data_IF_251320741674
#
_entry.id   IF_251320741674
#
_cell.length_a   1.000
_cell.length_b   1.000
_cell.length_c   1.000
_cell.angle_alpha   90.00
_cell.angle_beta   90.00
_cell.angle_gamma   90.00
#
_symmetry.space_group_name_H-M   'P 1'
#
loop_
_entity.id
_entity.type
_entity.pdbx_description
1 polymer ?
#
# COMPACT_ATOMS: atom_id res chain seq x y z
N UNK A 1 12.50 2.25 0.12
CA UNK A 1 11.48 1.62 1.06
C UNK A 1 11.20 3.02 2.34
N UNK A 2 10.30 3.33 2.34
CA UNK A 2 9.96 4.54 3.07
C UNK A 2 9.38 4.12 4.71
N UNK A 3 10.10 3.12 5.57
CA UNK A 3 9.46 2.57 6.54
C UNK A 3 9.52 3.44 7.51
N UNK A 4 9.87 4.53 7.62
CA UNK A 4 10.05 5.64 8.33
C UNK A 4 8.49 6.74 8.51
N UNK A 5 8.37 7.02 6.84
CA UNK A 5 6.99 7.30 6.85
C UNK A 5 5.69 6.31 7.23
N UNK A 6 5.75 5.07 6.69
CA UNK A 6 4.88 3.94 6.92
C UNK A 6 4.61 3.70 8.95
N UNK A 7 5.84 3.80 9.26
CA UNK A 7 5.65 4.04 11.04
C UNK A 7 5.04 5.31 11.21
N UNK A 8 5.67 6.23 11.12
CA UNK A 8 4.58 7.69 11.80
C UNK A 8 3.04 7.56 11.45
N UNK A 9 2.74 6.78 10.51
CA UNK A 9 1.21 7.12 9.98
C UNK A 9 0.51 5.71 11.03
N UNK A 10 1.26 4.43 11.04
CA UNK A 10 0.61 3.41 11.82
C UNK A 10 0.61 4.14 13.61
N UNK A 11 2.05 4.63 14.12
CA UNK A 11 2.26 5.29 15.74
C UNK A 11 0.91 6.28 15.92
N UNK A 12 0.90 7.00 15.33
CA UNK A 12 -0.44 8.20 14.66
C UNK A 12 -1.66 7.55 15.06
N UNK A 13 -2.14 6.25 14.96
CA UNK A 13 -3.03 5.52 15.17
C UNK A 13 -4.32 5.99 13.96
N UNK A 14 -3.58 6.76 12.63
CA UNK A 14 -4.67 7.60 11.79
C UNK A 14 -4.30 6.10 10.65
N UNK A 15 -3.91 5.40 10.75
CA UNK A 15 -4.46 3.90 9.90
C UNK A 15 -5.37 3.13 10.31
N UNK A 16 -6.92 3.37 9.22
CA UNK A 16 -8.21 2.90 9.13
C UNK A 16 -8.29 1.76 8.45
N UNK A 17 -7.90 0.32 8.77
CA UNK A 17 -8.39 -0.75 8.09
C UNK A 17 -9.42 -0.87 7.28
N UNK A 18 -9.07 -1.31 5.73
CA UNK A 18 -10.35 -1.58 5.18
C UNK A 18 -10.41 -2.92 4.98
N UNK A 19 -11.56 -3.07 5.24
CA UNK A 19 -11.86 -5.09 5.78
C UNK A 19 -12.87 -4.98 4.59
N UNK A 20 -12.13 -6.14 4.12
CA UNK A 20 -12.68 -6.91 2.78
C UNK A 20 -12.45 -8.55 2.69
N UNK A 21 -13.45 -9.52 1.99
CA UNK A 21 -12.64 -10.42 1.60
C UNK A 21 -11.90 -10.67 0.89
N UNK A 22 -10.85 -11.68 0.87
CA UNK A 22 -9.82 -11.61 -0.30
C UNK A 22 -9.62 -12.80 -0.33
N UNK A 23 -8.76 -13.70 -1.63
CA UNK A 23 -7.92 -15.25 -1.52
C UNK A 23 -6.70 -14.95 -0.52
N UNK A 24 -6.38 -15.56 -0.09
CA UNK A 24 -4.91 -15.36 0.38
C UNK A 24 -4.18 -15.92 -0.56
N UNK A 25 -4.23 -16.97 -1.29
CA UNK A 25 -3.11 -17.53 -2.37
C UNK A 25 -2.20 -16.62 -3.04
N UNK A 26 -2.95 -15.79 -3.97
CA UNK A 26 -2.78 -15.01 -5.13
C UNK A 26 -2.07 -13.60 -4.39
N UNK A 27 -1.67 -13.35 -3.60
CA UNK A 27 -0.94 -12.40 -2.29
C UNK A 27 0.10 -13.31 -1.74
N UNK A 28 -0.02 -14.71 -1.82
CA UNK A 28 1.40 -15.19 -1.30
C UNK A 28 2.08 -15.59 -2.30
N UNK A 29 1.61 -16.06 -3.88
CA UNK A 29 2.46 -15.89 -4.66
C UNK A 29 3.30 -14.66 -5.76
N UNK A 30 2.52 -13.49 -4.94
CA UNK A 30 3.05 -12.29 -4.98
C UNK A 30 4.38 -12.33 -4.35
N UNK A 31 4.48 -12.35 -3.23
CA UNK A 31 5.54 -12.18 -2.30
C UNK A 31 6.42 -13.04 -2.08
N UNK A 32 5.91 -14.44 -2.59
CA UNK A 32 6.92 -15.26 -3.17
C UNK A 32 7.96 -14.95 -4.51
N UNK A 33 7.51 -14.29 -5.54
CA UNK A 33 8.23 -13.80 -6.16
C UNK A 33 8.96 -13.05 -6.39
N UNK A 34 8.61 -12.21 -5.16
CA UNK A 34 9.23 -10.81 -4.93
C UNK A 34 10.36 -11.36 -3.69
N UNK A 35 10.57 -11.73 -2.81
CA UNK A 35 11.29 -12.54 -2.09
C UNK A 35 11.95 -13.56 -2.23
N UNK A 36 11.82 -14.76 -3.15
CA UNK A 36 12.56 -16.01 -3.51
C UNK A 36 14.00 -15.07 -4.29
N UNK A 37 13.83 -14.42 -5.43
CA UNK A 37 15.22 -13.67 -5.78
C UNK A 37 16.27 -12.88 -4.76
N UNK A 38 15.68 -12.39 -3.50
CA UNK A 38 16.11 -12.16 -2.22
C UNK A 38 17.35 -13.15 -1.70
N UNK A 39 15.86 -14.17 -1.19
CA UNK A 39 16.72 -15.51 -0.55
C UNK A 39 17.88 -16.21 -1.89
N UNK A 40 17.11 -16.46 -3.08
CA UNK A 40 18.80 -17.23 -3.61
C UNK A 40 19.88 -16.29 -3.52
N UNK A 41 19.93 -14.92 -3.69
CA UNK A 41 20.93 -14.12 -3.79
C UNK A 41 21.83 -14.80 -2.12
N UNK A 42 21.09 -14.73 -1.52
CA UNK A 42 21.69 -15.16 -0.11
C UNK A 42 22.02 -16.69 0.16
N UNK A 43 21.77 -17.62 -0.76
CA UNK A 43 21.67 -19.03 -0.99
C UNK A 43 20.85 -19.65 0.08
N UNK A 44 20.11 -19.34 0.29
CA UNK A 44 18.83 -19.68 0.87
C UNK A 44 17.52 -20.45 0.22
N UNK A 45 17.01 -21.42 0.44
CA UNK A 45 15.93 -22.34 0.04
C UNK A 45 14.42 -20.97 0.49
N UNK A 46 13.88 -20.61 -0.60
CA UNK A 46 12.45 -20.16 -0.27
C UNK A 46 11.36 -20.88 -0.65
N UNK A 47 10.45 -21.57 0.72
CA UNK A 47 9.62 -22.15 0.08
C UNK A 47 7.95 -21.40 0.54
N UNK A 48 7.00 -21.71 -0.24
CA UNK A 48 5.67 -21.49 -0.15
C UNK A 48 4.19 -22.84 -0.10
N UNK A 49 3.76 -22.52 1.17
CA UNK A 49 2.58 -23.61 0.83
C UNK A 49 1.15 -23.17 0.52
N UNK A 50 0.98 -23.88 -0.84
CA UNK A 50 -0.44 -23.41 -1.14
C UNK A 50 -1.39 -23.48 -0.29
N UNK A 51 -2.78 -22.88 -0.62
CA UNK A 51 -3.67 -22.41 0.92
C UNK A 51 -4.66 -22.19 -0.60
N UNK A 52 -5.97 -22.11 -0.25
CA UNK A 52 -7.61 -22.13 -0.79
C UNK A 52 -8.66 -21.31 0.71
N UNK A 53 -7.73 -20.89 1.40
CA UNK A 53 -8.17 -20.07 2.41
C UNK A 53 -8.98 -18.40 1.76
N UNK A 54 -10.01 -17.98 2.17
CA UNK A 54 -10.67 -16.77 1.93
C UNK A 54 -10.26 -16.06 3.52
N UNK A 55 -10.00 -15.09 3.43
CA UNK A 55 -9.86 -14.03 4.70
C UNK A 55 -10.70 -12.80 4.99
N UNK A 56 -11.05 -12.39 5.94
CA UNK A 56 -11.58 -11.29 5.67
C UNK A 56 -10.61 -10.06 6.50
N UNK A 57 -9.93 -9.28 5.76
CA UNK A 57 -8.85 -8.19 6.33
C UNK A 57 -8.42 -7.22 5.17
N UNK A 58 -8.03 -6.43 5.44
CA UNK A 58 -7.59 -5.06 4.90
C UNK A 58 -6.15 -6.06 3.91
N UNK A 59 -6.34 -6.65 2.75
CA UNK A 59 -5.08 -7.28 2.08
C UNK A 59 -3.63 -6.76 2.04
N UNK A 60 -4.04 -4.47 1.80
CA UNK A 60 -2.63 -4.52 1.85
C UNK A 60 -1.84 -4.09 3.24
N UNK A 61 -2.73 -4.19 4.21
CA UNK A 61 -2.00 -4.18 5.97
C UNK A 61 -1.24 -5.36 5.89
N UNK A 62 -2.38 -7.00 5.16
CA UNK A 62 -1.54 -8.04 5.42
C UNK A 62 -0.34 -8.67 4.88
N UNK A 63 -0.35 -7.90 3.81
CA UNK A 63 0.68 -7.87 2.76
C UNK A 63 1.76 -7.24 3.53
N UNK A 64 2.05 -6.28 3.71
CA UNK A 64 2.77 -5.10 4.74
C UNK A 64 3.49 -6.01 5.77
N UNK A 65 2.27 -6.21 6.62
CA UNK A 65 2.88 -7.47 7.76
C UNK A 65 3.84 -8.95 7.47
N UNK A 66 3.42 -9.58 6.40
CA UNK A 66 3.87 -10.84 5.62
C UNK A 66 4.84 -10.33 5.14
N UNK A 67 5.25 -8.68 4.58
CA UNK A 67 6.13 -8.62 3.78
C UNK A 67 7.60 -8.45 4.59
N UNK A 68 7.35 -7.41 5.95
CA UNK A 68 8.06 -7.28 6.74
C UNK A 68 8.44 -8.43 7.52
N UNK A 69 7.59 -9.30 8.05
CA UNK A 69 8.30 -10.81 8.52
C UNK A 69 8.93 -11.87 7.59
N UNK A 70 8.86 -11.93 6.38
CA UNK A 70 9.76 -12.28 5.11
C UNK A 70 10.89 -11.64 5.08
N UNK A 71 10.78 -10.09 4.82
CA UNK A 71 12.50 -9.47 5.11
C UNK A 71 13.56 -10.11 6.50
N UNK A 72 12.52 -10.02 7.41
CA UNK A 72 13.11 -10.13 8.62
C UNK A 72 13.61 -11.95 8.81
N UNK A 73 13.04 -12.67 8.34
CA UNK A 73 13.42 -14.08 7.86
C UNK A 73 14.73 -14.24 7.13
N UNK A 74 14.36 -13.75 6.03
CA UNK A 74 16.05 -13.77 4.66
C UNK A 74 16.99 -13.05 5.67
N UNK A 75 16.84 -11.94 5.91
CA UNK A 75 17.84 -11.29 6.25
C UNK A 75 18.50 -11.47 8.04
N UNK A 76 17.68 -12.21 8.97
CA UNK A 76 18.48 -12.88 9.89
C UNK A 76 18.82 -14.55 10.13
N UNK A 77 18.52 -15.02 8.54
CA UNK A 77 19.00 -16.47 8.43
C UNK A 77 20.48 -16.47 7.60
N UNK A 78 21.64 -16.81 7.84
CA UNK A 78 22.48 -16.97 7.10
C UNK A 78 22.51 -18.14 6.15
N UNK A 79 22.10 -19.44 6.63
CA UNK A 79 21.97 -20.60 5.88
C UNK A 79 20.50 -21.64 5.89
N UNK A 80 20.22 -22.33 5.23
CA UNK A 80 18.69 -23.17 5.39
C UNK A 80 17.56 -22.32 4.34
N UNK A 81 16.37 -22.17 5.27
CA UNK A 81 15.28 -21.99 4.39
C UNK A 81 14.36 -21.05 5.30
N UNK A 82 13.58 -20.24 4.51
CA UNK A 82 12.46 -19.36 4.73
C UNK A 82 11.18 -20.53 4.36
N UNK A 83 9.92 -20.52 5.47
CA UNK A 83 9.00 -21.22 4.45
C UNK A 83 7.57 -20.31 4.60
N UNK A 84 6.71 -19.72 3.86
CA UNK A 84 5.50 -19.45 4.10
C UNK A 84 4.62 -20.30 3.69
N UNK A 85 3.16 -20.44 5.09
CA UNK A 85 2.37 -21.19 5.10
C UNK A 85 1.27 -20.54 5.68
N UNK A 86 0.00 -21.81 5.46
CA UNK A 86 -1.22 -21.09 6.26
C UNK A 86 -2.03 -22.44 6.90
N UNK A 87 -2.64 -22.31 8.24
CA UNK A 87 -3.43 -23.11 8.52
C UNK A 87 -4.28 -22.75 8.67
N UNK A 88 -6.01 -23.69 8.93
CA UNK A 88 -6.97 -23.09 9.21
C UNK A 88 -7.18 -23.52 10.62
N UNK A 89 -7.51 -22.88 11.71
CA UNK A 89 -8.02 -23.28 12.70
C UNK A 89 -9.23 -22.58 13.41
N UNK A 90 -10.56 -23.40 12.92
CA UNK A 90 -11.71 -23.11 13.38
C UNK A 90 -12.47 -22.22 12.40
N UNK A 91 -12.43 -20.48 12.87
CA UNK A 91 -13.20 -19.87 12.50
C UNK A 91 -11.75 -18.79 12.13
N UNK A 92 -10.71 -18.92 12.37
CA UNK A 92 -9.49 -18.72 11.93
C UNK A 92 -8.39 -19.26 10.88
N UNK A 93 -7.59 -18.37 9.95
CA UNK A 93 -6.76 -18.80 9.26
C UNK A 93 -5.41 -18.32 10.63
N UNK A 94 -4.56 -19.10 10.74
CA UNK A 94 -2.97 -18.69 11.11
C UNK A 94 -1.76 -18.80 9.75
N UNK A 95 -1.90 -17.50 9.33
CA UNK A 95 -0.35 -17.36 8.26
C UNK A 95 0.52 -17.74 9.14
N UNK A 96 1.96 -18.52 8.95
CA UNK A 96 3.00 -18.50 9.30
C UNK A 96 4.02 -18.05 8.60
N UNK A 97 4.88 -17.39 9.01
CA UNK A 97 6.23 -17.41 8.48
C UNK A 97 7.46 -17.96 9.02
N UNK A 98 8.13 -19.01 8.89
CA UNK A 98 9.14 -19.65 9.43
C UNK A 98 10.54 -19.66 8.95
N UNK A 99 11.75 -19.78 10.10
CA UNK A 99 13.15 -19.52 8.99
C UNK A 99 14.01 -20.23 10.34
N UNK A 100 14.96 -20.78 9.06
CA UNK A 100 15.96 -21.82 10.08
C UNK A 100 16.81 -20.56 10.59
N UNK A 101 17.25 -19.28 10.69
CA UNK A 101 18.31 -18.13 10.84
C UNK A 101 18.68 -18.19 12.37
N UNK A 102 19.18 -17.21 13.23
CA UNK A 102 19.84 -17.06 14.47
C UNK A 102 18.88 -17.65 15.70
N UNK A 103 17.75 -17.39 15.46
CA UNK A 103 16.44 -17.42 16.41
C UNK A 103 16.85 -16.03 17.33
N UNK A 104 15.95 -16.18 18.55
CA UNK A 104 15.53 -14.87 18.94
C UNK A 104 15.62 -15.26 20.86
N UNK A 105 16.28 -15.30 21.77
CA UNK A 105 16.52 -15.50 22.97
C UNK A 105 14.68 -15.06 23.98
N UNK A 106 14.11 -15.77 24.41
CA UNK A 106 13.00 -15.63 25.22
C UNK A 106 12.89 -14.06 25.88
N UNK A 107 14.04 -14.27 26.51
CA UNK A 107 14.22 -12.41 27.18
C UNK A 107 13.82 -11.69 26.23
N UNK A 108 13.87 -11.60 24.74
CA UNK A 108 14.46 -10.43 24.37
C UNK A 108 12.61 -10.54 23.18
N UNK A 109 12.05 -11.84 23.65
CA UNK A 109 10.48 -11.52 22.74
C UNK A 109 9.73 -10.46 22.81
N UNK A 110 10.03 -9.46 23.83
CA UNK A 110 8.64 -8.78 24.05
C UNK A 110 9.78 -6.86 23.68
N UNK A 111 11.05 -7.13 23.24
CA UNK A 111 11.43 -5.79 22.65
C UNK A 111 12.27 -5.81 21.55
N UNK A 112 12.04 -7.01 21.17
CA UNK A 112 12.17 -6.73 19.46
C UNK A 112 10.77 -6.26 18.12
N UNK A 113 9.78 -5.99 19.27
CA UNK A 113 8.60 -5.69 18.82
C UNK A 113 8.75 -4.11 18.75
N UNK A 114 9.40 -3.78 19.67
CA UNK A 114 10.22 -2.00 20.07
C UNK A 114 10.64 -1.58 19.24
N UNK A 115 10.60 -0.44 18.69
CA UNK A 115 10.86 0.99 17.83
C UNK A 115 12.19 0.97 18.02
N UNK A 116 13.43 0.85 17.01
CA UNK A 116 14.89 1.01 16.88
C UNK A 116 15.59 -0.08 17.54
N UNK A 117 14.79 -1.15 18.34
CA UNK A 117 15.33 -2.27 18.83
C UNK A 117 15.79 -3.34 17.78
N UNK A 118 17.42 -3.71 17.99
CA UNK A 118 17.94 -5.06 17.35
C UNK A 118 19.24 -5.36 17.91
N UNK A 119 18.83 -6.79 18.17
CA UNK A 119 19.59 -7.62 18.26
C UNK A 119 21.42 -7.81 18.09
N UNK A 120 22.56 -7.19 18.68
CA UNK A 120 23.56 -7.18 18.51
C UNK A 120 24.35 -6.05 17.40
N UNK A 121 23.13 -5.22 17.51
CA UNK A 121 24.22 -3.83 16.60
C UNK A 121 23.77 -2.52 18.00
N UNK A 122 24.68 -2.70 18.44
CA UNK A 122 25.29 -1.67 19.37
C UNK A 122 25.68 0.03 18.86
N UNK A 123 26.22 -0.28 17.85
CA UNK A 123 26.65 0.57 16.76
C UNK A 123 25.60 1.59 16.34
N UNK A 124 24.55 0.75 15.67
CA UNK A 124 23.24 1.57 15.05
C UNK A 124 23.88 1.44 13.52
N UNK A 125 24.46 0.48 12.78
CA UNK A 125 24.60 0.97 11.66
C UNK A 125 23.26 0.46 10.44
N UNK A 126 22.90 1.84 9.78
CA UNK A 126 22.06 2.00 9.32
C UNK A 126 21.95 0.72 8.01
N UNK A 127 22.64 -0.01 7.81
CA UNK A 127 23.13 -0.88 6.76
C UNK A 127 22.53 -1.78 7.12
N UNK A 128 22.55 -2.10 8.46
CA UNK A 128 21.28 -3.34 9.31
C UNK A 128 19.75 -3.08 9.35
N UNK A 129 19.53 -1.86 8.54
CA UNK A 129 18.08 -1.54 8.92
C UNK A 129 17.80 -1.01 10.12
N UNK A 130 16.49 -0.20 9.80
CA UNK A 130 16.12 1.01 11.09
C UNK A 130 15.86 -0.04 12.49
N UNK A 131 15.76 -0.94 12.42
CA UNK A 131 14.72 -1.62 13.68
C UNK A 131 13.58 -1.55 13.69
N UNK A 132 12.79 -0.85 12.36
CA UNK A 132 10.99 -0.65 12.98
C UNK A 132 10.30 -1.94 12.44
N UNK A 133 11.04 -3.06 11.52
CA UNK A 133 10.08 -3.80 10.55
C UNK A 133 8.74 -4.63 11.30
N UNK A 134 9.28 -4.74 13.43
CA UNK A 134 8.42 -5.43 13.54
C UNK A 134 7.40 -4.42 14.52
N UNK A 135 8.04 -3.35 14.76
CA UNK A 135 7.25 -2.34 15.37
C UNK A 135 5.92 -2.18 14.64
N UNK A 136 6.16 -1.96 13.42
CA UNK A 136 4.83 -1.93 12.01
C UNK A 136 4.40 -2.87 12.18
N UNK A 137 5.08 -4.59 12.49
CA UNK A 137 3.99 -5.27 12.45
C UNK A 137 2.65 -5.63 13.54
N UNK A 138 3.52 -4.87 14.73
CA UNK A 138 2.79 -5.40 16.07
C UNK A 138 1.99 -3.82 15.81
N UNK A 139 2.07 -2.51 15.52
CA UNK A 139 1.03 -1.33 15.36
C UNK A 139 0.04 -1.23 14.18
N UNK A 140 0.40 -2.42 12.82
CA UNK A 140 -0.75 -2.72 12.09
C UNK A 140 -1.15 -3.90 12.60
N UNK A 141 -1.25 -4.95 13.14
CA UNK A 141 -1.79 -6.01 13.82
C UNK A 141 -2.83 -5.54 14.82
N UNK A 142 -2.55 -4.00 15.83
CA UNK A 142 -3.37 -3.87 16.52
C UNK A 142 -4.25 -2.50 15.80
N UNK A 143 -4.08 -2.64 14.79
CA UNK A 143 -4.56 -1.33 13.98
C UNK A 143 -6.02 -1.92 13.12
N UNK A 144 -5.77 -3.61 12.84
CA UNK A 144 -6.60 -4.70 12.23
C UNK A 144 -7.30 -5.33 13.64
N UNK A 145 -6.87 -4.94 14.64
CA UNK A 145 -7.71 -6.37 15.92
C UNK A 145 -7.25 -7.78 15.81
N UNK A 146 -6.12 -7.93 15.05
CA UNK A 146 -5.68 -9.18 15.42
C UNK A 146 -4.50 -9.57 15.70
N UNK A 147 -4.13 -10.94 15.61
CA UNK A 147 -3.07 -11.51 16.60
C UNK A 147 -1.90 -11.47 16.23
N UNK A 148 -0.64 -10.96 16.49
CA UNK A 148 0.92 -11.79 15.99
C UNK A 148 1.27 -12.59 17.25
N UNK A 149 2.02 -13.38 17.40
CA UNK A 149 2.65 -14.08 17.67
C UNK A 149 4.07 -15.02 17.49
N UNK A 150 5.08 -14.97 18.31
CA UNK A 150 6.58 -15.34 17.95
C UNK A 150 6.30 -16.89 19.03
N UNK A 151 7.05 -17.95 18.16
CA UNK A 151 7.98 -18.89 18.81
C UNK A 151 9.59 -18.70 18.52
N UNK A 152 10.45 -18.84 19.31
CA UNK A 152 11.62 -18.80 18.26
C UNK A 152 12.41 -19.38 19.62
N UNK A 153 13.62 -20.22 19.03
CA UNK A 153 14.95 -20.70 19.69
C UNK A 153 15.63 -20.59 19.32
N UNK A 154 17.15 -20.02 20.36
CA UNK A 154 18.30 -19.31 19.69
C UNK A 154 18.99 -20.71 18.88
N UNK A 155 19.38 -20.22 17.96
CA UNK A 155 20.17 -21.51 17.13
C UNK A 155 19.90 -22.50 15.71
N UNK A 156 17.93 -22.01 16.29
CA UNK A 156 17.30 -23.06 15.49
C UNK A 156 16.18 -22.81 14.59
N UNK A 157 16.25 -20.89 14.69
CA UNK A 157 15.61 -20.12 14.18
C UNK A 157 14.01 -19.63 14.61
N UNK A 158 13.06 -19.33 14.06
CA UNK A 158 11.77 -18.55 14.40
C UNK A 158 10.84 -18.91 13.70
N UNK A 159 9.49 -18.61 14.32
CA UNK A 159 7.93 -18.97 13.76
C UNK A 159 6.88 -17.69 14.15
N UNK A 160 6.85 -16.62 13.24
CA UNK A 160 6.08 -15.68 13.78
C UNK A 160 4.31 -16.50 12.58
N UNK A 161 3.57 -15.81 13.68
CA UNK A 161 2.02 -15.93 13.51
C UNK A 161 1.11 -15.10 13.51
N UNK A 162 0.79 -14.81 12.17
CA UNK A 162 -0.54 -13.92 11.84
C UNK A 162 -1.94 -14.55 12.16
N UNK A 163 -2.83 -14.62 12.93
CA UNK A 163 -4.03 -14.98 12.93
C UNK A 163 -4.98 -13.75 12.52
N UNK A 164 -5.97 -14.33 11.13
CA UNK A 164 -7.05 -13.65 10.60
C UNK A 164 -8.14 -14.55 10.52
N UNK A 165 -9.04 -13.65 10.95
CA UNK A 165 -10.54 -14.62 10.42
C UNK A 165 -10.67 -14.57 9.11
N UNK A 166 -11.26 -15.91 8.95
CA UNK A 166 -11.39 -16.63 7.73
C UNK A 166 -13.17 -16.13 7.02
N UNK A 167 -13.13 -15.64 5.80
CA UNK A 167 -14.00 -14.94 5.54
C UNK A 167 -15.13 -16.22 5.26
N UNK A 168 -16.81 -16.32 5.99
CA UNK A 168 -17.52 -16.89 5.63
C UNK A 168 -18.35 -16.80 4.12
N UNK A 169 -18.12 -15.95 3.90
CA UNK A 169 -18.79 -15.45 2.21
C UNK A 169 -18.18 -16.36 1.07
N UNK A 170 -19.37 -16.66 0.73
CA UNK A 170 -19.21 -17.27 -1.03
C UNK A 170 -18.31 -16.65 -1.42
N UNK A 171 -17.13 -16.63 -1.61
CA UNK A 171 -16.08 -16.59 -2.47
C UNK A 171 -16.35 -17.19 -3.95
N UNK A 172 -16.86 -16.05 -4.82
CA UNK A 172 -17.19 -16.69 -6.12
C UNK A 172 -15.90 -16.62 -6.83
N UNK A 173 -15.60 -18.02 -8.26
CA UNK A 173 -14.51 -17.44 -8.63
C UNK A 173 -14.62 -16.35 -9.88
N UNK A 174 -15.94 -16.16 -10.12
CA UNK A 174 -15.53 -15.02 -10.85
C UNK A 174 -15.52 -13.20 -10.07
N UNK A 175 -15.18 -13.95 -8.58
CA UNK A 175 -14.89 -12.67 -7.78
C UNK A 175 -13.17 -12.72 -7.72
N UNK A 176 -12.36 -13.92 -8.92
CA UNK A 176 -11.10 -13.76 -9.00
C UNK A 176 -11.79 -12.56 -9.85
N UNK A 177 -11.38 -11.41 -9.81
CA UNK A 177 -10.96 -10.60 -10.85
C UNK A 177 -9.50 -10.81 -10.72
N UNK A 178 -9.08 -11.07 -12.67
CA UNK A 178 -7.69 -11.40 -12.96
C UNK A 178 -6.92 -10.21 -11.97
N UNK A 179 -5.77 -10.98 -11.22
CA UNK A 179 -4.36 -10.41 -11.23
C UNK A 179 -3.79 -9.77 -12.46
N UNK A 180 -4.84 -8.79 -13.39
CA UNK A 180 -4.11 -7.45 -13.68
C UNK A 180 -3.26 -7.05 -12.60
N UNK A 181 -2.08 -6.80 -13.16
CA UNK A 181 -1.31 -5.69 -12.39
C UNK A 181 -2.00 -4.68 -13.55
N UNK A 182 -2.33 -3.29 -12.48
CA UNK A 182 -3.24 -2.29 -12.88
C UNK A 182 -3.36 -2.06 -14.06
N UNK A 183 -4.19 -1.95 -15.25
CA UNK A 183 -4.12 -2.24 -16.21
C UNK A 183 -4.14 -0.73 -16.47
N UNK A 184 -2.60 0.35 -16.51
CA UNK A 184 -3.90 1.32 -16.26
C UNK A 184 -3.72 2.26 -18.10
N UNK A 185 -3.66 1.02 -19.02
CA UNK A 185 -3.45 1.22 -20.51
C UNK A 185 -3.97 1.91 -20.92
N UNK A 186 -4.43 2.83 -21.82
CA UNK A 186 -5.30 4.07 -21.95
C UNK A 186 -6.22 4.89 -21.28
N UNK A 187 -6.04 4.68 -19.94
CA UNK A 187 -6.32 5.76 -19.26
C UNK A 187 -6.07 7.21 -19.25
N UNK A 188 -6.71 7.99 -19.51
CA UNK A 188 -6.83 9.61 -19.71
C UNK A 188 -6.35 10.49 -18.12
N UNK A 189 -5.52 10.41 -17.65
CA UNK A 189 -4.98 11.42 -16.88
C UNK A 189 -4.82 12.77 -17.08
N UNK A 190 -5.58 13.96 -16.28
CA UNK A 190 -5.07 15.04 -16.17
C UNK A 190 -4.05 15.54 -15.21
N UNK A 191 -3.13 15.86 -15.42
CA UNK A 191 -1.67 16.19 -14.15
C UNK A 191 -1.71 18.11 -13.93
N UNK A 192 -2.01 18.39 -12.60
CA UNK A 192 -2.30 20.09 -12.46
C UNK A 192 -1.22 19.94 -11.84
N UNK A 193 0.13 20.52 -11.99
CA UNK A 193 1.50 20.87 -11.19
C UNK A 193 2.05 21.99 -11.82
N UNK A 194 2.57 23.22 -11.28
CA UNK A 194 3.38 24.67 -11.74
C UNK A 194 4.74 23.92 -12.01
N UNK A 195 4.98 22.91 -11.32
CA UNK A 195 6.54 22.66 -11.75
C UNK A 195 6.61 22.04 -13.19
N UNK A 196 7.01 22.04 -13.99
CA UNK A 196 7.51 21.66 -15.69
C UNK A 196 8.17 20.12 -15.47
N UNK A 197 9.75 20.02 -14.39
CA UNK A 197 10.32 18.86 -14.03
C UNK A 197 9.38 17.75 -13.63
N UNK A 198 8.30 18.25 -12.72
CA UNK A 198 7.55 17.12 -12.00
C UNK A 198 6.21 16.53 -13.01
N UNK A 199 5.77 17.67 -14.03
CA UNK A 199 5.08 17.18 -15.10
C UNK A 199 5.36 16.24 -16.03
N UNK A 200 7.08 16.40 -16.30
CA UNK A 200 7.34 15.69 -17.44
C UNK A 200 7.70 14.26 -16.75
N UNK A 201 8.67 14.58 -15.61
CA UNK A 201 8.80 12.82 -14.75
C UNK A 201 7.25 12.23 -14.69
N UNK A 202 6.23 12.34 -14.02
CA UNK A 202 5.22 12.29 -13.98
C UNK A 202 4.38 11.86 -15.21
N UNK A 203 4.62 12.66 -16.08
CA UNK A 203 4.09 12.36 -17.71
C UNK A 203 4.71 10.70 -18.05
N UNK A 204 6.00 10.06 -18.21
CA UNK A 204 7.19 9.66 -18.26
C UNK A 204 6.12 8.25 -17.52
N UNK A 205 6.27 8.59 -16.27
CA UNK A 205 5.92 7.77 -15.47
C UNK A 205 4.37 6.82 -15.52
N UNK A 206 3.52 8.01 -16.29
CA UNK A 206 2.02 7.19 -16.27
C UNK A 206 1.94 6.91 -17.73
N UNK A 207 2.69 7.18 -18.64
CA UNK A 207 3.07 7.04 -19.95
C UNK A 207 3.54 5.23 -20.02
N UNK A 208 4.70 4.94 -19.10
CA UNK A 208 5.34 3.87 -18.61
C UNK A 208 4.11 2.62 -18.35
N UNK A 209 3.06 3.10 -17.84
CA UNK A 209 2.19 2.44 -17.34
C UNK A 209 1.03 2.38 -18.29
N UNK A 210 1.41 2.82 -19.61
CA UNK A 210 0.22 3.03 -21.10
C UNK A 210 -0.81 4.16 -20.51
N UNK A 211 -0.86 4.96 -19.81
CA UNK A 211 -1.71 5.89 -19.45
C UNK A 211 -1.66 6.96 -20.50
N UNK A 212 -2.24 7.67 -21.27
CA UNK A 212 -2.32 8.66 -21.74
C UNK A 212 -2.45 10.31 -21.01
N UNK A 213 -1.20 11.16 -20.60
CA UNK A 213 -1.33 12.07 -19.88
C UNK A 213 -1.43 12.95 -20.42
N UNK A 214 -2.27 14.50 -20.11
CA UNK A 214 -1.71 16.02 -19.97
C UNK A 214 -1.44 16.43 -19.23
N UNK A 215 -0.05 16.97 -19.54
CA UNK A 215 -0.41 18.07 -18.23
C UNK A 215 -0.38 19.25 -18.28
N UNK A 216 -0.60 20.29 -17.10
CA UNK A 216 -0.76 21.24 -17.48
C UNK A 216 -0.36 22.21 -15.89
N UNK A 217 -0.09 23.92 -16.25
CA UNK A 217 0.87 24.19 -15.45
C UNK A 217 -0.36 24.92 -14.24
N UNK A 218 -1.89 24.98 -14.46
CA UNK A 218 -2.60 25.69 -13.59
C UNK A 218 -4.11 25.02 -14.05
N UNK A 219 -4.96 25.58 -13.70
CA UNK A 219 -6.55 25.48 -13.83
C UNK A 219 -7.19 25.83 -14.98
N UNK A 220 -6.72 27.08 -15.02
CA UNK A 220 -7.10 27.62 -16.74
C UNK A 220 -6.38 26.80 -17.62
N UNK A 221 -5.02 26.35 -17.91
CA UNK A 221 -4.89 26.03 -18.54
C UNK A 221 -5.84 24.13 -18.84
N UNK A 222 -5.74 23.47 -17.82
CA UNK A 222 -6.50 22.48 -17.54
C UNK A 222 -8.17 22.77 -18.06
N UNK A 223 -8.53 23.56 -18.00
CA UNK A 223 -10.23 23.87 -18.61
C UNK A 223 -10.03 24.10 -20.21
N UNK A 224 -8.73 24.73 -20.32
CA UNK A 224 -8.64 24.33 -21.96
C UNK A 224 -8.35 23.46 -22.26
N UNK A 225 -7.85 22.30 -22.06
CA UNK A 225 -7.47 21.08 -22.38
C UNK A 225 -9.05 20.50 -22.66
N UNK A 226 -9.28 20.39 -21.33
CA UNK A 226 -10.86 19.51 -21.44
C UNK A 226 -11.41 20.19 -22.42
N UNK A 227 -11.63 20.63 -23.87
CA UNK A 227 -12.22 20.78 -24.76
C UNK A 227 -11.60 19.99 -26.41
N UNK A 228 -10.23 19.04 -26.07
CA UNK A 228 -9.96 18.24 -26.54
C UNK A 228 -9.39 16.91 -25.91
N UNK A 229 -9.45 17.25 -24.69
CA UNK A 229 -9.40 16.05 -23.94
C UNK A 229 -9.96 15.61 -22.72
N UNK A 230 -10.59 14.73 -22.82
CA UNK A 230 -11.12 14.37 -21.68
C UNK A 230 -11.15 13.29 -20.28
N UNK A 231 -10.68 13.93 -19.06
CA UNK A 231 -9.61 12.92 -18.21
C UNK A 231 -10.68 11.40 -17.65
N UNK A 232 -10.34 10.15 -17.51
CA UNK A 232 -10.76 9.78 -16.72
C UNK A 232 -10.27 9.88 -15.20
N UNK A 233 -9.41 10.16 -15.20
CA UNK A 233 -9.08 10.85 -13.46
C UNK A 233 -8.54 11.99 -13.43
N UNK A 234 -8.42 13.06 -12.53
CA UNK A 234 -7.37 14.24 -12.10
C UNK A 234 -6.33 13.98 -11.11
N UNK A 235 -5.21 14.30 -11.17
CA UNK A 235 -3.84 14.14 -10.42
C UNK A 235 -3.59 16.06 -10.13
N UNK A 236 -3.70 16.74 -9.11
CA UNK A 236 -3.37 18.10 -9.17
C UNK A 236 -2.25 17.92 -7.45
N UNK A 237 -1.42 18.94 -8.11
CA UNK A 237 -0.67 19.34 -7.12
C UNK A 237 -1.48 20.08 -5.75
N UNK A 238 -1.08 20.43 -4.25
CA UNK A 238 -1.92 21.05 -3.45
C UNK A 238 -1.62 22.44 -3.71
N UNK A 239 -0.32 23.01 -4.15
CA UNK A 239 -0.11 24.43 -4.17
C UNK A 239 0.07 24.38 -5.43
N UNK A 240 -0.33 25.74 -6.33
CA UNK A 240 -0.54 25.83 -7.37
C UNK A 240 -0.25 27.01 -7.03
N UNK A 241 0.34 28.06 -8.20
CA UNK A 241 0.41 29.54 -8.63
C UNK A 241 -0.31 30.14 -8.28
N UNK A 242 0.13 31.46 -7.73
CA UNK A 242 -0.94 32.49 -7.79
C UNK A 242 -2.33 32.49 -6.75
N UNK A 243 -1.13 31.86 -5.51
CA UNK A 243 -2.27 31.27 -4.22
C UNK A 243 -3.72 30.18 -4.87
N UNK A 244 -3.64 29.81 -5.61
CA UNK A 244 -5.14 28.65 -6.24
C UNK A 244 -3.94 27.33 -5.78
N UNK A 245 -4.89 26.36 -4.52
CA UNK A 245 -5.40 25.07 -4.55
C UNK A 245 -5.80 23.85 -5.34
N UNK A 246 -4.84 22.95 -5.60
CA UNK A 246 -5.17 22.03 -6.38
C UNK A 246 -6.73 21.30 -6.11
N UNK A 247 -7.35 21.33 -4.51
CA UNK A 247 -8.74 21.87 -4.70
C UNK A 247 -9.46 22.36 -5.27
N UNK A 248 -9.03 23.46 -5.90
CA UNK A 248 -9.81 24.53 -6.48
C UNK A 248 -9.80 24.29 -7.83
N UNK A 249 -8.44 23.91 -8.29
CA UNK A 249 -8.64 23.09 -9.72
C UNK A 249 -9.33 22.14 -10.29
N UNK A 250 -9.42 20.75 -8.79
CA UNK A 250 -10.64 19.55 -9.35
C UNK A 250 -11.31 20.48 -9.72
N UNK A 251 -12.23 21.71 -8.28
CA UNK A 251 -13.33 21.43 -8.33
C UNK A 251 -13.85 22.64 -9.51
N UNK A 252 -13.08 23.36 -10.53
CA UNK A 252 -13.25 23.78 -11.91
C UNK A 252 -13.62 23.12 -12.76
N UNK A 253 -12.40 21.43 -13.18
CA UNK A 253 -12.66 20.65 -13.92
C UNK A 253 -14.20 20.18 -13.74
N UNK A 254 -14.54 19.90 -12.31
CA UNK A 254 -15.58 18.76 -12.18
C UNK A 254 -16.80 20.09 -12.76
N UNK A 255 -16.83 21.26 -12.21
CA UNK A 255 -17.90 22.10 -13.03
C UNK A 255 -18.09 22.38 -14.41
N UNK A 256 -16.92 22.18 -15.01
CA UNK A 256 -16.47 22.41 -16.46
C UNK A 256 -17.06 21.16 -16.98
N UNK A 257 -16.67 19.93 -16.55
CA UNK A 257 -17.09 18.59 -17.37
C UNK A 257 -18.73 18.54 -16.88
N UNK A 258 -19.47 18.80 -16.07
CA UNK A 258 -20.62 18.78 -15.25
C UNK A 258 -20.88 17.41 -14.49
N UNK A 259 -19.46 16.65 -14.33
CA UNK A 259 -20.07 15.63 -13.14
C UNK A 259 -18.58 15.41 -12.49
N UNK A 260 -18.73 14.31 -11.65
CA UNK A 260 -18.01 14.19 -10.25
C UNK A 260 -16.88 13.35 -10.85
N UNK A 261 -15.80 13.79 -11.82
CA UNK A 261 -14.28 13.34 -12.56
C UNK A 261 -13.68 12.90 -10.93
N UNK A 262 -13.04 11.52 -10.62
CA UNK A 262 -12.27 10.55 -9.86
C UNK A 262 -10.83 11.87 -9.75
N UNK A 263 -10.60 12.12 -8.65
CA UNK A 263 -9.29 12.98 -8.46
C UNK A 263 -9.00 12.69 -7.09
N UNK A 264 -7.36 13.35 -7.46
CA UNK A 264 -6.09 12.88 -6.13
C UNK A 264 -5.31 13.88 -6.32
N UNK A 265 -5.25 14.34 -4.86
CA UNK A 265 -4.67 15.33 -4.59
C UNK A 265 -2.68 15.03 -3.75
N UNK A 266 -2.11 15.33 -4.68
CA UNK A 266 -0.26 15.19 -4.47
C UNK A 266 0.15 16.30 -3.62
N UNK A 267 1.04 16.35 -2.54
CA UNK A 267 1.49 17.03 -1.47
C UNK A 267 2.90 16.82 -1.03
N UNK A 268 3.69 18.61 -1.40
CA UNK A 268 5.14 17.95 -0.65
C UNK A 268 5.43 19.08 0.56
N UNK A 269 3.63 19.50 1.45
CA UNK A 269 3.39 20.27 2.39
C UNK A 269 2.60 18.94 3.84
N UNK A 270 3.95 19.10 5.16
CA UNK A 270 3.55 18.42 5.94
C UNK A 270 3.01 19.68 6.97
N UNK A 271 2.36 20.49 6.48
CA UNK A 271 1.34 21.63 7.40
C UNK A 271 0.64 20.82 8.13
N UNK A 272 -0.06 20.94 9.32
CA UNK A 272 -1.33 19.82 9.86
C UNK A 272 -2.71 20.97 9.52
N UNK A 273 -2.80 22.24 9.19
CA UNK A 273 -3.84 22.66 8.75
C UNK A 273 -4.22 22.72 7.39
N UNK A 274 -3.35 22.90 6.63
CA UNK A 274 -3.68 22.31 4.86
C UNK A 274 -4.05 20.76 4.90
N UNK A 275 -3.43 19.99 5.35
CA UNK A 275 -3.70 18.40 5.80
C UNK A 275 -4.86 18.61 5.69
N UNK A 276 -5.37 19.07 6.90
CA UNK A 276 -6.73 18.73 7.71
C UNK A 276 -8.17 19.80 6.29
N UNK A 277 -8.09 20.40 5.69
CA UNK A 277 -8.23 21.07 4.50
C UNK A 277 -9.01 20.07 3.49
N UNK A 278 -7.79 19.49 2.89
CA UNK A 278 -7.86 18.71 1.74
C UNK A 278 -8.22 17.20 1.98
N UNK A 279 -7.68 16.85 4.00
CA UNK A 279 -8.89 15.49 4.14
C UNK A 279 -10.63 15.72 4.02
N UNK A 280 -10.49 17.07 4.49
CA UNK A 280 -11.84 17.32 4.82
C UNK A 280 -12.89 17.53 3.20
N UNK A 281 -11.95 17.68 2.13
CA UNK A 281 -12.26 17.77 0.90
C UNK A 281 -12.97 16.29 -0.04
N UNK A 282 -12.81 15.17 1.15
CA UNK A 282 -12.92 13.84 0.59
C UNK A 282 -12.26 13.13 0.06
N UNK A 283 -11.32 13.93 -0.56
CA UNK A 283 -10.28 13.26 -2.25
C UNK A 283 -8.88 12.69 -1.30
N UNK A 284 -8.82 11.81 -1.88
CA UNK A 284 -7.63 10.85 -1.91
C UNK A 284 -6.44 10.97 -1.83
N UNK A 285 -5.09 11.54 -1.26
CA UNK A 285 -4.09 12.21 -1.14
C UNK A 285 -2.75 11.58 -0.58
N UNK A 286 -2.02 11.99 -1.51
CA UNK A 286 -0.66 11.57 -1.13
C UNK A 286 0.74 12.56 -1.28
N UNK A 287 1.42 12.26 -0.24
CA UNK A 287 2.65 13.00 0.13
C UNK A 287 3.94 12.50 -1.06
N UNK A 288 4.37 13.68 -1.13
CA UNK A 288 5.62 14.09 -1.80
C UNK A 288 6.97 13.76 -0.73
N UNK A 289 7.84 12.61 -1.62
CA UNK A 289 7.65 11.69 -2.80
C UNK A 289 6.50 10.75 -2.61
N UNK A 290 6.06 10.62 -3.80
CA UNK A 290 5.42 9.94 -3.75
C UNK A 290 5.75 8.76 -4.50
N UNK A 291 5.65 6.98 -3.96
CA UNK A 291 6.19 5.91 -4.52
C UNK A 291 5.61 5.69 -5.82
N UNK A 292 5.72 4.98 -6.93
CA UNK A 292 5.19 4.53 -8.06
C UNK A 292 4.65 3.18 -7.57
N UNK A 293 4.25 2.63 -7.16
CA UNK A 293 3.55 1.26 -6.56
C UNK A 293 2.02 2.17 -5.94
N UNK A 294 2.46 3.38 -5.07
CA UNK A 294 1.12 3.70 -4.41
C UNK A 294 0.43 4.46 -5.44
N UNK A 295 1.38 5.25 -6.41
CA UNK A 295 0.35 6.14 -7.15
C UNK A 295 -0.13 5.71 -8.35
N UNK A 296 0.49 4.07 -8.61
CA UNK A 296 -0.38 3.28 -9.33
C UNK A 296 -1.78 2.30 -8.98
N UNK A 297 -1.51 1.83 -7.73
CA UNK A 297 -2.32 1.61 -6.82
C UNK A 297 -3.77 2.91 -6.47
N UNK A 298 -3.50 4.00 -6.53
CA UNK A 298 -4.53 4.82 -6.13
C UNK A 298 -5.04 5.38 -7.62
N UNK A 299 -4.78 5.47 -8.43
CA UNK A 299 -5.36 5.84 -9.51
C UNK A 299 -6.13 4.75 -10.17
N UNK A 300 -5.68 3.40 -9.77
CA UNK A 300 -6.55 2.19 -10.48
C UNK A 300 -7.44 1.88 -9.27
N UNK A 301 -7.17 2.49 -8.10
CA UNK A 301 -8.85 2.24 -7.34
C UNK A 301 -9.94 3.56 -7.62
N UNK A 302 -9.07 4.43 -8.00
CA UNK A 302 -9.91 6.24 -8.70
C UNK A 302 -10.48 5.29 -9.97
N UNK A 303 -9.96 4.97 -10.67
CA UNK A 303 -10.72 4.60 -11.64
C UNK A 303 -12.12 3.30 -11.59
N UNK A 304 -11.39 2.46 -10.90
CA UNK A 304 -12.54 1.08 -10.60
C UNK A 304 -13.83 1.93 -10.03
N UNK A 305 -13.25 2.77 -9.18
CA UNK A 305 -14.37 3.23 -8.16
C UNK A 305 -15.98 4.09 -9.27
N UNK A 306 -14.71 4.59 -10.53
CA UNK A 306 -15.62 5.79 -11.58
C UNK A 306 -16.43 4.38 -12.35
N UNK A 307 -15.89 3.33 -13.17
CA UNK A 307 -16.44 2.29 -13.68
C UNK A 307 -17.44 1.97 -13.17
N UNK A 308 -17.42 1.65 -11.79
CA UNK A 308 -18.11 0.55 -11.03
C UNK A 308 -19.38 1.38 -10.28
N UNK A 309 -19.33 3.14 -10.66
CA UNK A 309 -20.83 3.70 -10.08
C UNK A 309 -21.39 3.45 -11.34
N UNK A 310 -23.08 3.33 -10.53
CA UNK A 310 -24.33 2.82 -11.46
C UNK A 310 -24.42 4.38 -12.45
N UNK A 311 -25.04 4.39 -13.69
CA UNK A 311 -24.87 5.56 -14.23
C UNK A 311 -26.71 6.23 -13.60
N UNK A 312 -26.82 6.40 -12.18
CA UNK A 312 -27.71 7.13 -12.52
C UNK A 312 -28.11 6.62 -10.73
N UNK A 313 -27.57 8.07 -9.88
CA UNK A 313 -28.05 8.36 -8.66
C UNK A 313 -28.51 10.06 -8.52
N UNK A 314 -29.16 9.65 -9.82
CA UNK A 314 -30.38 11.53 -9.49
C UNK A 314 -31.07 11.48 -8.24
N UNK A 315 -30.61 12.29 -7.70
CA UNK A 315 -31.46 13.34 -6.63
C UNK A 315 -32.49 12.55 -6.07
N UNK A 316 -32.58 11.89 -5.01
CA UNK A 316 -33.55 11.81 -4.64
C UNK A 316 -33.65 12.52 -3.27
N UNK A 317 -34.56 13.74 -3.57
CA UNK A 317 -35.27 15.34 -2.28
C UNK A 317 -35.57 14.62 -1.47
N UNK A 318 -35.38 15.18 -0.30
CA UNK A 318 -35.61 15.29 0.86
C UNK A 318 -36.09 17.01 1.72
#
# INVERSE_FOLDING_TARGET
LNTLMDFSKVDAGVVKPQMQPFALQPMLRKLEREMAPLAEEKGLAFRMRDTSVILHADPALVEMILRNLVLNAIRYTERGAVLMACRRRGARAVVEVWDTGIGIPDDHHEEIFREFHQLGNPERDRRKGLGLGLAIVEGLARAMSVDVSLKSVPGRGSVFRLGLPISLSPWREADVVPHDEPDLSGLRVLLIDDDETVRSAMCDLLANWGCWCEAVASDDEALRVLNRFDPDVVLADYRLRSHRTGLQAVEAVRQRLGHDVPAAIITGDTATERLREAHDSGLPLLHKPVPADRLQSMLFSLWREAVNRPPWSASATG
#
